data_IF_704746427337
#
_entry.id   IF_704746427337
#
_cell.length_a   1.000
_cell.length_b   1.000
_cell.length_c   1.000
_cell.angle_alpha   90.00
_cell.angle_beta   90.00
_cell.angle_gamma   90.00
#
_symmetry.space_group_name_H-M   'P 1'
#
loop_
_entity.id
_entity.type
_entity.pdbx_description
1 polymer ?
#
# COMPACT_ATOMS: atom_id res chain seq x y z
N UNK A 1 -12.87 -63.63 -74.62
CA UNK A 1 -13.34 -64.02 -73.19
C UNK A 1 -12.64 -62.75 -72.28
N UNK A 2 -12.92 -61.44 -72.31
CA UNK A 2 -12.43 -60.26 -71.31
C UNK A 2 -13.17 -59.99 -70.15
N UNK A 3 -12.54 -60.31 -69.29
CA UNK A 3 -13.21 -59.89 -68.13
C UNK A 3 -12.80 -58.72 -67.65
N UNK A 4 -13.86 -57.93 -67.28
CA UNK A 4 -13.90 -56.37 -67.04
C UNK A 4 -13.65 -56.28 -65.35
N UNK A 5 -11.91 -55.70 -64.93
CA UNK A 5 -12.61 -55.43 -63.44
C UNK A 5 -12.86 -53.74 -63.00
N UNK A 6 -14.10 -54.07 -62.05
CA UNK A 6 -14.60 -52.78 -62.06
C UNK A 6 -14.30 -52.38 -60.87
N UNK A 7 -13.24 -50.85 -60.98
CA UNK A 7 -12.47 -50.39 -59.49
C UNK A 7 -13.64 -49.72 -58.66
N UNK A 8 -14.12 -50.13 -57.23
CA UNK A 8 -15.05 -49.14 -56.94
C UNK A 8 -13.63 -48.22 -55.91
N UNK A 9 -14.29 -47.16 -55.99
CA UNK A 9 -13.64 -45.64 -55.48
C UNK A 9 -14.69 -45.44 -54.20
N UNK A 10 -14.00 -45.77 -52.89
CA UNK A 10 -14.26 -45.84 -51.71
C UNK A 10 -14.00 -43.98 -51.23
N UNK A 11 -15.02 -43.25 -51.34
CA UNK A 11 -14.81 -41.73 -50.82
C UNK A 11 -14.65 -41.69 -49.08
N UNK A 12 -13.31 -41.45 -48.49
CA UNK A 12 -13.51 -41.22 -47.24
C UNK A 12 -13.97 -39.92 -47.22
N UNK A 13 -14.89 -39.73 -45.90
CA UNK A 13 -15.60 -38.39 -45.03
C UNK A 13 -14.75 -38.65 -44.18
N UNK A 14 -14.02 -37.55 -44.34
CA UNK A 14 -13.31 -37.35 -43.22
C UNK A 14 -13.86 -36.11 -42.36
N UNK A 15 -14.70 -36.61 -41.13
CA UNK A 15 -15.14 -35.62 -40.27
C UNK A 15 -14.30 -34.82 -39.37
N UNK A 16 -14.09 -33.47 -39.99
CA UNK A 16 -13.76 -32.84 -38.79
C UNK A 16 -14.14 -32.66 -37.43
N UNK A 17 -13.79 -32.99 -36.04
CA UNK A 17 -14.51 -32.24 -35.12
C UNK A 17 -13.54 -31.03 -35.20
N UNK A 18 -14.05 -29.77 -35.32
CA UNK A 18 -13.53 -28.75 -34.64
C UNK A 18 -13.83 -28.51 -32.88
N UNK A 19 -13.26 -28.62 -32.34
CA UNK A 19 -13.10 -28.52 -30.91
C UNK A 19 -12.81 -26.99 -30.51
N UNK A 20 -14.26 -26.24 -30.38
CA UNK A 20 -14.56 -24.95 -30.29
C UNK A 20 -13.68 -24.96 -28.17
N UNK A 21 -12.69 -24.82 -28.32
CA UNK A 21 -12.10 -23.99 -26.92
C UNK A 21 -12.86 -22.93 -26.61
N UNK A 22 -13.56 -23.03 -25.98
CA UNK A 22 -14.20 -21.72 -24.82
C UNK A 22 -13.25 -20.85 -23.76
N UNK A 23 -12.81 -19.71 -24.67
CA UNK A 23 -12.16 -18.72 -23.26
C UNK A 23 -12.67 -19.30 -22.17
N UNK A 24 -11.99 -19.41 -20.89
CA UNK A 24 -12.31 -19.80 -19.90
C UNK A 24 -12.23 -18.00 -19.56
N UNK A 25 -13.40 -17.26 -19.25
CA UNK A 25 -13.51 -16.29 -18.74
C UNK A 25 -13.06 -16.01 -17.06
N UNK A 26 -11.66 -15.63 -17.04
CA UNK A 26 -11.26 -15.41 -15.87
C UNK A 26 -12.12 -14.79 -15.26
N UNK A 27 -12.74 -14.96 -14.37
CA UNK A 27 -13.51 -14.26 -12.86
C UNK A 27 -12.44 -12.74 -13.09
N UNK A 28 -12.65 -11.77 -13.13
CA UNK A 28 -12.54 -10.90 -12.48
C UNK A 28 -12.14 -10.45 -10.80
N UNK A 29 -11.22 -10.11 -10.37
CA UNK A 29 -10.85 -10.42 -9.00
C UNK A 29 -11.87 -9.30 -8.48
N UNK A 30 -12.62 -9.75 -7.63
CA UNK A 30 -13.58 -8.74 -6.85
C UNK A 30 -13.18 -7.98 -5.58
N UNK A 31 -11.69 -8.44 -5.38
CA UNK A 31 -10.85 -7.67 -3.73
C UNK A 31 -10.88 -6.56 -4.58
N UNK A 32 -10.34 -5.62 -3.31
CA UNK A 32 -10.64 -4.24 -3.34
C UNK A 32 -8.57 -4.07 -3.46
N UNK A 33 -8.25 -3.02 -4.68
CA UNK A 33 -6.74 -3.00 -4.53
C UNK A 33 -6.32 -2.21 -3.60
N UNK A 34 -5.85 -2.32 -2.71
CA UNK A 34 -5.03 -1.85 -1.55
C UNK A 34 -3.27 -1.51 -1.43
N UNK A 35 -2.52 -0.61 -1.78
CA UNK A 35 -1.29 -0.16 -1.69
C UNK A 35 -1.01 0.77 -0.63
N UNK A 36 0.26 1.51 -0.87
CA UNK A 36 0.63 2.73 -0.51
C UNK A 36 0.54 3.59 -0.94
N UNK A 37 -0.40 4.25 -0.03
CA UNK A 37 -0.98 5.71 -0.28
C UNK A 37 -2.15 5.51 -0.67
N UNK A 38 -2.76 4.44 -0.66
CA UNK A 38 -4.47 4.54 -0.61
C UNK A 38 -5.27 5.11 0.53
N UNK A 39 -6.20 6.00 0.81
CA UNK A 39 -7.42 6.17 1.30
C UNK A 39 -7.92 5.28 2.28
N UNK A 40 -7.59 5.27 3.43
CA UNK A 40 -8.76 4.30 4.46
C UNK A 40 -9.58 5.46 5.46
N UNK A 41 -10.80 4.87 5.82
CA UNK A 41 -11.57 4.92 6.61
C UNK A 41 -11.84 4.53 8.08
N UNK A 42 -11.40 4.80 8.84
CA UNK A 42 -11.33 4.30 10.50
C UNK A 42 -12.84 4.37 11.06
N UNK A 43 -13.60 3.49 11.96
CA UNK A 43 -14.45 3.36 12.30
C UNK A 43 -15.63 4.53 11.55
N UNK A 44 -16.09 4.19 10.22
CA UNK A 44 -16.67 5.10 9.29
C UNK A 44 -16.04 6.65 9.52
N UNK A 45 -15.64 7.55 10.08
CA UNK A 45 -15.83 8.93 10.49
C UNK A 45 -13.70 9.44 9.97
N UNK A 46 -13.16 9.06 10.34
CA UNK A 46 -11.64 9.07 10.88
C UNK A 46 -10.96 8.55 9.03
N UNK A 47 -10.57 9.67 8.53
CA UNK A 47 -9.71 9.84 7.24
C UNK A 47 -7.87 9.79 7.39
N UNK A 48 -7.56 9.01 7.14
CA UNK A 48 -5.91 8.58 7.08
C UNK A 48 -5.52 7.84 5.33
N UNK A 49 -4.39 7.82 5.91
CA UNK A 49 -4.03 7.06 4.60
C UNK A 49 -2.79 5.23 4.46
N UNK A 50 -3.00 4.81 4.04
CA UNK A 50 -2.23 3.46 4.20
C UNK A 50 -0.72 3.63 3.73
N UNK A 51 0.18 3.30 4.84
CA UNK A 51 1.17 3.26 4.44
C UNK A 51 1.67 2.12 3.38
N UNK A 52 1.68 0.92 3.98
CA UNK A 52 1.93 0.25 3.23
C UNK A 52 1.20 -1.56 3.80
N UNK A 53 1.10 -2.34 2.63
CA UNK A 53 0.53 -3.48 2.64
C UNK A 53 1.53 -4.30 2.35
N UNK A 54 1.77 -5.75 2.83
CA UNK A 54 2.62 -6.95 2.96
C UNK A 54 1.71 -8.27 3.86
N UNK A 55 2.82 -8.91 3.75
CA UNK A 55 2.25 -10.54 4.48
C UNK A 55 4.06 -9.97 6.11
N UNK A 56 3.27 -10.67 7.22
CA UNK A 56 4.44 -10.75 7.95
C UNK A 56 4.81 -12.24 8.43
N UNK A 57 5.45 -12.86 9.72
CA UNK A 57 6.02 -14.21 9.44
C UNK A 57 5.19 -15.14 10.28
N UNK A 58 4.06 -14.29 10.29
CA UNK A 58 2.92 -15.87 10.57
C UNK A 58 2.05 -16.10 9.54
N UNK A 59 2.33 -15.33 8.50
CA UNK A 59 1.92 -15.33 6.63
C UNK A 59 0.22 -14.65 6.69
N UNK A 60 0.17 -12.86 7.88
CA UNK A 60 -1.02 -12.39 7.99
C UNK A 60 -1.04 -11.65 6.92
N UNK A 61 -2.14 -11.32 6.27
CA UNK A 61 -1.89 -9.93 5.27
C UNK A 61 -1.94 -8.60 6.37
N UNK A 62 -1.23 -8.01 6.27
CA UNK A 62 -0.88 -6.64 7.29
C UNK A 62 -0.39 -5.44 6.30
N UNK A 63 -0.72 -4.61 6.96
CA UNK A 63 -0.86 -3.33 6.42
C UNK A 63 -0.36 -1.80 8.02
N UNK A 64 -0.36 -0.79 7.76
CA UNK A 64 0.43 -0.01 8.48
C UNK A 64 -0.22 1.58 8.23
N UNK A 65 -0.47 1.99 9.33
CA UNK A 65 -1.14 3.64 9.52
C UNK A 65 -0.43 4.12 10.24
N UNK A 66 -0.43 5.36 11.26
CA UNK A 66 -0.56 6.11 12.19
C UNK A 66 -1.18 5.40 13.30
N UNK A 67 -0.99 5.75 14.62
CA UNK A 67 -1.38 5.23 15.87
C UNK A 67 -2.75 6.46 16.26
N UNK A 68 -2.53 7.44 16.05
CA UNK A 68 -3.65 8.73 16.28
C UNK A 68 -4.92 8.82 14.96
N UNK A 69 -4.74 7.74 14.25
CA UNK A 69 -5.84 7.32 13.53
C UNK A 69 -6.82 6.10 13.82
N UNK A 70 -6.62 5.60 14.73
CA UNK A 70 -6.93 4.25 15.55
C UNK A 70 -6.57 3.36 16.19
N UNK A 71 -7.27 2.91 17.13
CA UNK A 71 -6.48 1.64 18.21
C UNK A 71 -6.72 0.70 17.70
N UNK A 72 -6.41 -0.83 18.42
CA UNK A 72 -6.41 -1.66 17.87
C UNK A 72 -8.62 -2.33 18.25
N UNK A 73 -8.72 -2.93 17.73
CA UNK A 73 -10.19 -2.94 17.66
C UNK A 73 -11.26 -1.90 16.24
N UNK A 74 -10.78 -0.94 15.84
CA UNK A 74 -10.74 -0.23 15.03
C UNK A 74 -11.18 -0.73 13.29
N UNK A 75 -12.11 -0.87 13.07
CA UNK A 75 -12.78 -1.31 11.60
C UNK A 75 -11.96 -0.03 10.44
N UNK A 76 -11.55 -1.15 9.58
CA UNK A 76 -10.39 -0.60 8.83
C UNK A 76 -11.36 -0.35 7.32
N UNK A 77 -11.90 0.79 6.24
CA UNK A 77 -12.59 0.62 5.55
C UNK A 77 -11.97 1.30 4.17
N UNK A 78 -11.62 0.90 2.79
CA UNK A 78 -11.23 1.81 1.67
C UNK A 78 -11.73 2.77 1.76
N UNK A 79 -11.20 4.08 1.57
CA UNK A 79 -12.23 5.22 1.04
C UNK A 79 -12.26 5.35 -0.16
N UNK A 80 -11.99 4.55 -1.58
CA UNK A 80 -12.31 4.49 -3.06
C UNK A 80 -13.37 3.11 -2.63
N UNK A 81 -13.85 2.61 -1.95
CA UNK A 81 -14.86 1.40 -2.00
C UNK A 81 -15.54 1.00 -0.69
N UNK A 82 -16.12 2.22 -0.09
CA UNK A 82 -16.77 2.42 1.51
C UNK A 82 -18.12 1.36 1.31
N UNK A 83 -18.77 1.41 -0.04
CA UNK A 83 -19.87 0.11 0.12
C UNK A 83 -19.08 -0.95 0.16
N UNK A 84 -18.01 -1.86 0.13
CA UNK A 84 -17.56 -2.86 0.38
C UNK A 84 -17.64 -2.84 2.04
N UNK A 85 -17.70 -2.33 2.88
CA UNK A 85 -17.69 -1.98 4.11
C UNK A 85 -16.38 -2.40 4.92
N UNK A 86 -15.82 -3.13 6.26
CA UNK A 86 -14.38 -3.45 6.74
C UNK A 86 -14.04 -4.04 6.12
N UNK A 87 -12.49 -3.71 5.29
CA UNK A 87 -11.60 -4.43 4.61
C UNK A 87 -10.95 -5.21 5.95
N UNK A 88 -10.83 -4.66 6.98
CA UNK A 88 -9.64 -4.80 8.04
C UNK A 88 -10.00 -4.54 9.40
N UNK A 89 -9.06 -4.89 10.59
CA UNK A 89 -9.12 -4.05 11.56
C UNK A 89 -7.85 -3.89 12.23
N UNK A 90 -7.35 -2.86 12.64
CA UNK A 90 -6.15 -2.86 13.76
C UNK A 90 -6.22 -3.40 14.80
N UNK A 91 -4.95 -4.28 14.87
CA UNK A 91 -4.69 -5.40 15.82
C UNK A 91 -2.93 -5.41 16.62
N UNK A 92 -2.80 -3.49 16.77
CA UNK A 92 -1.55 -3.76 17.44
C UNK A 92 -1.23 -2.05 17.54
N UNK A 93 -0.61 -1.58 18.08
CA UNK A 93 -0.04 0.22 17.45
C UNK A 93 0.90 0.20 18.94
N UNK A 94 1.42 1.60 18.37
CA UNK A 94 2.52 2.11 20.06
C UNK A 94 2.32 3.92 19.34
N UNK A 95 1.40 4.38 20.68
CA UNK A 95 1.29 5.99 19.93
C UNK A 95 2.93 6.44 20.45
N UNK A 96 3.88 6.06 20.82
CA UNK A 96 4.95 6.36 21.23
C UNK A 96 6.19 7.07 19.70
N UNK A 97 5.72 5.83 18.68
CA UNK A 97 6.10 5.58 17.25
C UNK A 97 5.16 5.90 16.27
N UNK A 98 3.67 6.37 17.14
CA UNK A 98 2.35 6.58 15.66
C UNK A 98 2.42 5.59 14.76
N UNK A 99 2.27 4.64 15.32
CA UNK A 99 2.14 3.78 14.26
C UNK A 99 0.75 2.76 14.81
N UNK A 100 -0.10 2.14 13.62
CA UNK A 100 -1.24 0.99 14.04
C UNK A 100 -0.52 0.06 12.84
N UNK A 101 -0.99 -1.03 13.48
CA UNK A 101 -0.79 -2.03 12.67
C UNK A 101 -2.33 -3.01 12.20
N UNK A 102 -2.81 -2.88 10.69
CA UNK A 102 -4.33 -3.04 10.29
C UNK A 102 -3.59 -4.87 9.90
N UNK A 103 -4.52 -5.72 10.15
CA UNK A 103 -4.91 -6.49 10.01
C UNK A 103 -5.92 -7.03 8.52
N UNK A 104 -5.66 -7.34 7.46
CA UNK A 104 -6.61 -6.94 6.61
C UNK A 104 -7.29 -8.77 5.86
N UNK A 105 -8.78 -8.61 5.67
CA UNK A 105 -8.90 -9.99 5.30
C UNK A 105 -8.80 -10.15 3.86
N UNK A 106 -7.73 -11.39 3.46
CA UNK A 106 -7.20 -11.80 2.27
C UNK A 106 -8.04 -12.08 1.24
N UNK A 107 -9.59 -12.15 1.76
CA UNK A 107 -11.00 -12.42 0.92
C UNK A 107 -11.28 -11.26 0.34
N UNK A 108 -11.00 -10.28 0.60
CA UNK A 108 -11.34 -8.78 0.40
C UNK A 108 -10.33 -7.60 0.06
N UNK A 109 -9.29 -8.23 0.25
CA UNK A 109 -8.33 -7.00 -0.51
C UNK A 109 -7.37 -8.11 -1.55
N UNK A 110 -7.39 -7.51 -2.32
CA UNK A 110 -5.92 -7.23 -3.21
C UNK A 110 -5.13 -6.33 -2.84
N UNK A 111 -3.66 -7.05 -2.59
CA UNK A 111 -2.82 -6.30 -2.21
C UNK A 111 -1.72 -5.74 -3.06
N UNK A 112 -1.46 -4.24 -3.82
CA UNK A 112 -0.56 -3.86 -4.77
C UNK A 112 0.65 -3.39 -4.52
N UNK A 113 1.53 -3.79 -4.97
CA UNK A 113 3.02 -2.97 -4.91
C UNK A 113 2.93 -1.09 -5.32
N UNK A 114 2.47 -1.17 -6.59
CA UNK A 114 1.93 0.06 -7.20
C UNK A 114 0.39 0.59 -7.21
N UNK A 115 0.52 1.30 -6.17
CA UNK A 115 -0.94 1.98 -6.19
C UNK A 115 -1.15 3.31 -6.84
N UNK A 116 -1.80 3.26 -7.69
CA UNK A 116 -2.43 4.63 -8.64
C UNK A 116 -0.97 5.62 -8.97
N UNK A 117 0.24 4.29 -9.88
CA UNK A 117 1.38 5.09 -9.84
C UNK A 117 2.69 5.28 -8.10
N UNK A 118 1.92 5.30 -7.67
CA UNK A 118 2.98 4.85 -6.64
C UNK A 118 3.73 3.75 -6.18
N UNK A 119 4.81 3.56 -6.45
CA UNK A 119 5.96 2.30 -6.10
C UNK A 119 6.36 1.88 -4.87
N UNK A 120 5.93 0.97 -3.62
CA UNK A 120 6.96 0.40 -2.68
C UNK A 120 7.66 -0.88 -3.44
N UNK A 121 8.73 -1.20 -3.83
CA UNK A 121 9.49 -2.02 -4.13
C UNK A 121 10.67 -2.49 -2.82
N UNK A 122 10.18 -2.07 -1.95
CA UNK A 122 10.93 -2.69 -0.48
C UNK A 122 11.08 -1.89 0.52
N UNK A 123 11.94 -2.17 1.33
CA UNK A 123 11.82 -1.68 2.88
C UNK A 123 13.41 -0.73 2.51
N UNK A 124 13.58 0.81 2.51
CA UNK A 124 14.85 1.67 2.18
C UNK A 124 15.56 1.79 3.55
N UNK A 125 16.97 2.10 3.39
CA UNK A 125 17.68 2.57 4.61
C UNK A 125 17.36 3.97 5.07
N UNK A 126 17.50 4.16 6.51
CA UNK A 126 17.29 6.08 6.89
C UNK A 126 17.64 6.71 5.82
N UNK A 127 16.96 7.86 5.45
CA UNK A 127 17.52 8.52 4.31
C UNK A 127 18.46 9.77 4.76
N UNK A 128 19.73 9.85 4.37
CA UNK A 128 20.61 10.85 4.44
C UNK A 128 20.17 12.47 4.44
N UNK A 129 20.81 13.34 4.63
CA UNK A 129 20.66 14.96 4.53
C UNK A 129 20.72 15.42 3.07
N UNK A 130 19.65 16.01 2.67
CA UNK A 130 19.33 16.04 1.02
C UNK A 130 19.09 15.51 0.22
N UNK A 131 18.84 14.00 0.66
CA UNK A 131 18.07 13.05 -0.57
C UNK A 131 16.57 13.75 -0.74
N UNK A 132 16.39 13.40 -1.99
CA UNK A 132 14.57 13.45 -2.27
C UNK A 132 14.28 12.60 -1.92
N UNK A 133 12.90 13.00 -1.00
CA UNK A 133 12.22 11.52 -0.68
C UNK A 133 10.72 12.09 -1.22
N UNK A 134 9.88 11.22 -1.78
CA UNK A 134 8.68 11.58 -2.18
C UNK A 134 7.42 10.78 -1.25
N UNK A 135 6.22 11.46 -0.59
CA UNK A 135 5.51 10.57 -0.47
C UNK A 135 3.95 10.67 -1.22
N UNK A 136 2.96 9.78 -0.71
CA UNK A 136 1.52 9.75 -1.26
C UNK A 136 0.52 9.27 -0.24
N UNK A 137 -0.07 10.58 0.02
CA UNK A 137 -0.98 10.76 1.02
C UNK A 137 -2.57 11.15 0.03
N UNK A 138 -3.74 10.85 0.83
CA UNK A 138 -5.07 10.73 0.37
C UNK A 138 -5.57 12.38 0.00
N UNK A 139 -5.29 12.93 1.19
CA UNK A 139 -5.77 14.86 0.44
C UNK A 139 -4.66 15.24 -0.50
N UNK A 140 -3.37 15.32 -0.21
CA UNK A 140 -2.32 16.01 -1.19
C UNK A 140 -1.66 15.49 -1.91
N UNK A 141 -1.85 14.01 -2.18
CA UNK A 141 -1.29 13.14 -3.12
C UNK A 141 -0.20 13.02 -3.15
N UNK A 142 0.65 13.12 -4.87
CA UNK A 142 1.94 12.57 -4.82
C UNK A 142 2.71 14.29 -4.10
N UNK A 143 3.59 14.36 -3.46
CA UNK A 143 4.46 15.59 -3.66
C UNK A 143 6.14 14.97 -3.41
N UNK A 144 7.26 15.31 -3.92
CA UNK A 144 8.25 15.45 -3.49
C UNK A 144 9.20 16.65 -2.65
N UNK A 145 10.17 16.36 -2.09
CA UNK A 145 10.68 17.23 -1.61
C UNK A 145 12.22 16.61 -0.85
N UNK A 146 13.28 17.50 -0.18
CA UNK A 146 14.20 17.57 0.73
C UNK A 146 14.21 16.66 2.30
N UNK A 147 15.09 15.89 2.41
CA UNK A 147 15.32 15.43 3.69
C UNK A 147 16.06 16.36 4.45
N UNK A 148 15.74 16.31 5.79
CA UNK A 148 16.52 17.58 6.49
C UNK A 148 17.18 17.03 7.64
N UNK A 149 16.80 15.99 7.64
CA UNK A 149 17.81 14.99 8.64
C UNK A 149 16.58 14.32 10.08
N UNK A 150 17.01 14.18 10.96
CA UNK A 150 16.34 14.07 12.32
C UNK A 150 15.37 14.98 13.05
N UNK A 151 14.47 14.39 13.57
CA UNK A 151 13.74 15.47 14.00
C UNK A 151 13.76 15.35 15.43
N UNK A 152 12.84 16.41 16.44
CA UNK A 152 13.34 16.29 17.45
C UNK A 152 12.32 15.33 18.66
N UNK A 153 11.77 14.51 18.22
CA UNK A 153 11.54 13.36 18.46
C UNK A 153 12.09 12.06 18.35
N UNK A 154 12.39 11.01 19.09
CA UNK A 154 13.04 9.67 18.49
C UNK A 154 12.57 8.97 17.63
N UNK A 155 12.76 8.32 16.15
CA UNK A 155 12.63 8.16 15.31
C UNK A 155 11.94 8.95 14.12
N UNK A 156 11.64 10.32 14.42
CA UNK A 156 11.41 10.69 13.71
C UNK A 156 12.70 11.59 12.24
N UNK A 157 12.16 11.60 11.16
CA UNK A 157 12.75 12.58 10.77
C UNK A 157 11.72 13.80 9.77
N UNK A 158 12.33 15.09 9.46
CA UNK A 158 11.84 16.26 8.87
C UNK A 158 12.13 15.94 7.52
N UNK A 159 11.64 16.22 6.83
CA UNK A 159 11.06 16.16 5.21
C UNK A 159 10.14 17.57 4.75
N UNK A 160 10.99 18.10 3.21
CA UNK A 160 10.21 19.42 3.06
C UNK A 160 8.95 18.61 2.08
N UNK A 161 8.03 17.45 2.31
CA UNK A 161 6.79 17.50 1.61
C UNK A 161 5.45 18.17 2.22
N UNK A 162 4.72 18.40 1.01
CA UNK A 162 3.31 18.42 1.15
C UNK A 162 2.45 17.37 2.14
N UNK A 163 2.28 17.68 3.49
CA UNK A 163 1.29 17.27 3.99
C UNK A 163 -0.04 17.84 4.53
N UNK A 164 -1.30 17.45 4.84
CA UNK A 164 -2.43 17.99 5.69
C UNK A 164 -3.20 16.96 6.29
N UNK A 165 -4.16 17.28 7.09
CA UNK A 165 -4.88 16.37 7.71
C UNK A 165 -5.64 15.38 6.71
N UNK A 166 -5.19 13.75 6.75
CA UNK A 166 -5.60 12.83 6.23
C UNK A 166 -4.48 12.15 5.37
N UNK A 167 -3.46 12.86 5.20
CA UNK A 167 -2.77 12.47 4.73
C UNK A 167 -1.32 11.28 6.22
N UNK A 168 -1.80 11.29 7.42
CA UNK A 168 -1.67 11.03 8.66
C UNK A 168 -1.34 9.47 7.91
N UNK A 169 -0.11 8.60 8.13
CA UNK A 169 0.19 7.27 7.74
C UNK A 169 0.91 7.27 6.04
N UNK A 170 0.30 8.32 5.36
CA UNK A 170 1.22 8.82 4.48
C UNK A 170 2.42 7.81 4.03
N UNK A 171 3.00 6.85 3.17
CA UNK A 171 3.89 6.07 3.06
C UNK A 171 4.86 7.55 2.19
N UNK A 172 6.02 7.59 2.98
CA UNK A 172 7.55 8.36 2.47
C UNK A 172 8.32 7.17 1.75
N UNK A 173 8.96 7.64 0.55
CA UNK A 173 10.06 6.53 -0.04
C UNK A 173 11.39 7.73 -0.23
N UNK A 174 12.14 7.05 -0.82
CA UNK A 174 13.22 7.07 -1.24
C UNK A 174 13.91 6.10 -2.48
N UNK A 175 13.82 6.34 -3.59
CA UNK A 175 14.34 5.57 -4.94
C UNK A 175 12.93 4.45 -5.34
N UNK A 176 11.68 4.51 -4.19
CA UNK A 176 10.77 3.63 -4.13
C UNK A 176 11.02 3.10 -3.22
N UNK A 177 12.00 3.12 -2.66
CA UNK A 177 12.32 2.03 -1.17
C UNK A 177 11.66 3.12 -0.37
N UNK A 178 10.59 2.17 0.59
CA UNK A 178 10.05 2.74 2.03
C UNK A 178 10.74 3.05 3.01
N UNK A 179 10.55 4.10 3.43
CA UNK A 179 11.77 5.23 4.69
C UNK A 179 11.30 4.96 5.66
N UNK A 180 9.67 5.54 5.57
CA UNK A 180 9.12 6.10 6.82
C UNK A 180 7.65 6.59 6.14
N UNK A 181 6.50 7.13 7.09
CA UNK A 181 5.37 7.96 7.50
C UNK A 181 4.89 8.44 7.60
N UNK A 182 4.15 9.69 7.10
CA UNK A 182 3.83 10.62 7.51
C UNK A 182 2.93 10.70 9.05
N UNK A 183 3.70 11.29 10.01
CA UNK A 183 3.21 11.49 11.33
C UNK A 183 2.47 13.03 11.55
N UNK A 184 2.86 14.23 10.97
CA UNK A 184 2.56 15.39 11.30
C UNK A 184 3.64 16.56 10.54
N UNK A 185 2.97 17.38 11.00
CA UNK A 185 3.97 19.22 10.78
C UNK A 185 4.73 19.34 11.68
N UNK A 186 5.67 19.74 11.28
CA UNK A 186 7.21 20.28 12.31
C UNK A 186 6.87 21.27 12.86
N UNK A 187 5.92 22.70 12.53
CA UNK A 187 5.50 23.64 13.39
C UNK A 187 4.10 23.88 12.84
N UNK A 188 3.22 24.24 13.88
CA UNK A 188 2.07 25.04 13.32
C UNK A 188 2.07 26.29 13.35
N UNK A 189 3.15 27.06 13.96
CA UNK A 189 3.85 28.79 13.44
C UNK A 189 3.81 28.95 11.51
N UNK A 190 4.04 27.36 11.35
CA UNK A 190 4.61 28.10 9.93
C UNK A 190 3.37 27.58 9.05
N UNK A 191 3.19 28.37 7.84
CA UNK A 191 2.06 28.37 7.10
C UNK A 191 2.22 26.55 6.29
N UNK A 192 0.06 25.73 6.77
CA UNK A 192 0.08 24.79 6.04
C UNK A 192 0.17 24.53 4.48
N UNK A 193 1.43 23.28 3.68
CA UNK A 193 1.22 22.76 2.66
C UNK A 193 -0.11 23.24 1.74
N UNK A 194 -0.41 24.41 1.05
CA UNK A 194 -1.56 24.78 -0.43
C UNK A 194 -1.19 24.31 -1.21
N UNK A 195 0.35 24.37 -1.82
CA UNK A 195 0.99 24.41 -3.53
C UNK A 195 1.62 23.23 -2.91
N UNK A 196 1.60 22.36 -3.24
CA UNK A 196 2.60 21.06 -3.42
C UNK A 196 4.23 21.25 -3.91
N UNK A 197 4.00 22.18 -5.04
CA UNK A 197 5.43 22.71 -5.52
C UNK A 197 5.63 23.81 -5.36
N UNK A 198 4.98 24.58 -4.30
CA UNK A 198 5.89 25.50 -3.76
C UNK A 198 6.67 25.15 -2.18
N UNK A 199 7.71 25.29 -2.13
CA UNK A 199 8.02 24.62 -0.53
C UNK A 199 8.18 25.77 0.06
N UNK A 200 7.53 26.73 0.50
CA UNK A 200 6.83 27.63 1.62
C UNK A 200 5.88 27.13 2.39
N UNK A 201 6.26 26.67 2.84
CA UNK A 201 5.12 25.08 3.83
C UNK A 201 6.08 24.62 4.81
N UNK A 202 5.12 24.76 6.30
CA UNK A 202 6.17 23.58 7.11
C UNK A 202 6.48 22.24 6.72
N UNK A 203 7.51 21.99 6.87
CA UNK A 203 7.85 20.63 6.76
C UNK A 203 7.01 19.57 7.36
N UNK A 204 7.12 18.30 6.47
CA UNK A 204 6.43 16.94 7.37
C UNK A 204 7.58 16.61 8.35
N UNK A 205 6.97 15.83 9.97
CA UNK A 205 7.43 15.04 10.36
C UNK A 205 6.73 13.83 9.94
N UNK A 206 8.17 12.77 9.65
CA UNK A 206 8.14 11.52 9.20
C UNK A 206 8.50 10.36 9.76
N UNK A 207 7.75 9.40 10.51
CA UNK A 207 7.93 7.97 11.36
C UNK A 207 9.10 7.53 10.73
N UNK A 208 10.36 7.44 11.66
CA UNK A 208 11.21 6.07 10.26
C UNK A 208 10.10 4.93 10.30
N UNK A 209 10.59 4.23 9.52
CA UNK A 209 9.80 3.18 9.24
C UNK A 209 10.76 1.75 9.67
N UNK A 210 12.16 2.09 9.62
CA UNK A 210 12.91 1.14 10.30
C UNK A 210 13.07 0.46 11.53
N UNK A 211 12.76 2.34 12.55
CA UNK A 211 12.03 2.10 13.97
C UNK A 211 10.58 1.65 13.98
N UNK A 212 10.02 1.50 13.62
CA UNK A 212 8.91 0.91 13.85
C UNK A 212 9.08 -0.48 13.57
N UNK A 213 9.71 -1.26 12.61
CA UNK A 213 9.70 -2.39 12.32
C UNK A 213 10.96 -2.88 13.66
N UNK A 214 11.43 -2.55 14.26
CA UNK A 214 12.83 -2.47 15.04
C UNK A 214 11.40 -2.62 16.19
N UNK A 215 10.48 -1.98 16.82
CA UNK A 215 9.72 -2.07 17.92
C UNK A 215 8.60 -3.85 17.82
N UNK A 216 8.31 -3.29 16.45
CA UNK A 216 7.55 -4.44 16.04
C UNK A 216 7.73 -5.79 16.72
N UNK A 217 9.12 -6.25 16.15
CA UNK A 217 10.61 -7.38 15.81
C UNK A 217 10.52 -7.08 17.25
N UNK A 218 10.98 -6.62 18.23
CA UNK A 218 11.63 -6.84 19.17
C UNK A 218 10.46 -7.25 20.33
N UNK A 219 8.92 -6.65 19.87
CA UNK A 219 7.79 -7.72 21.07
C UNK A 219 7.09 -8.61 20.37
N UNK A 220 7.32 -9.43 19.62
CA UNK A 220 6.68 -10.28 18.67
C UNK A 220 5.28 -10.08 18.49
N UNK A 221 5.48 -9.29 17.81
CA UNK A 221 3.38 -8.77 17.73
C UNK A 221 3.23 -9.02 16.42
N UNK A 222 2.00 -8.49 16.24
CA UNK A 222 1.31 -8.92 14.68
C UNK A 222 2.59 -7.61 13.86
N UNK A 223 2.50 -8.33 12.76
CA UNK A 223 3.44 -7.48 12.12
C UNK A 223 4.58 -7.94 11.81
N UNK A 224 5.44 -8.38 13.20
CA UNK A 224 6.67 -9.52 13.57
C UNK A 224 7.00 -9.92 12.12
N UNK A 225 8.56 -9.20 11.13
CA UNK A 225 8.86 -10.20 9.99
C UNK A 225 8.09 -9.71 8.89
N UNK A 226 7.59 -8.15 8.84
CA UNK A 226 6.83 -7.78 7.71
C UNK A 226 7.63 -7.89 6.44
N UNK A 227 7.15 -8.18 5.20
CA UNK A 227 7.42 -8.07 4.14
C UNK A 227 6.76 -7.24 2.75
N UNK A 228 6.96 -6.11 2.81
CA UNK A 228 6.05 -5.50 1.75
C UNK A 228 5.13 -6.06 0.23
N UNK A 229 4.20 -5.90 0.21
CA UNK A 229 4.49 -6.67 -1.23
C UNK A 229 4.95 -6.18 -2.45
N UNK A 230 5.81 -7.04 -3.41
CA UNK A 230 6.56 -6.63 -4.80
C UNK A 230 5.96 -6.99 -5.71
N UNK A 231 6.15 -6.42 -7.52
CA UNK A 231 5.78 -7.10 -7.93
C UNK A 231 6.41 -7.74 -9.16
#
# INVERSE_FOLDING_TARGET
>A
MQTAYRCYKGAMVAVFVALMSFPANAAADDRVPMGGGAGIVINGDTMCTLTTIGTDSAGEMIGFTSAHCGGPGAQVAAEAAQDRGSLGVMVAGNDNLDYAVIKFDPAKVAPVANYNGFVISGIGPDPAFGQIACKQGRTTGNSCGVTWGPGQDPGTIVMQVCGQPGDSGAPVTVNNLLVGMIHGAFSDNLPTCIIKYIPLHTPAVVMDFNSILADINSRNRPGAGFVPVAD
#
